data_IF_195558098468
#
_entry.id   IF_195558098468
#
_cell.length_a   1.000
_cell.length_b   1.000
_cell.length_c   1.000
_cell.angle_alpha   90.00
_cell.angle_beta   90.00
_cell.angle_gamma   90.00
#
_symmetry.space_group_name_H-M   'P 1'
#
loop_
_entity.id
_entity.type
_entity.pdbx_description
1 polymer ?
#
# COMPACT_ATOMS: atom_id res chain seq x y z
N UNK A 1 12.26 4.38 18.72
CA UNK A 1 11.90 3.71 17.44
C UNK A 1 10.91 4.90 16.66
N UNK A 2 11.64 4.58 14.97
CA UNK A 2 10.87 5.62 14.46
C UNK A 2 9.55 5.43 13.99
N UNK A 3 8.47 6.49 13.93
CA UNK A 3 6.92 6.05 13.62
C UNK A 3 6.34 5.76 12.36
N UNK A 4 5.55 4.42 12.64
CA UNK A 4 5.02 3.32 11.47
C UNK A 4 4.44 4.72 9.91
N UNK A 5 5.79 4.03 9.07
CA UNK A 5 5.40 4.36 7.86
C UNK A 5 3.57 4.27 7.88
N UNK A 6 3.07 5.51 7.24
CA UNK A 6 1.65 5.68 6.57
C UNK A 6 1.54 6.08 4.98
N UNK A 7 0.59 5.00 4.42
CA UNK A 7 0.70 5.43 2.83
C UNK A 7 -1.03 5.37 3.02
N UNK A 8 -1.29 6.32 2.13
CA UNK A 8 -3.02 6.50 2.15
C UNK A 8 -2.94 6.22 0.09
N UNK A 9 -3.53 4.90 -0.32
CA UNK A 9 -3.51 4.33 -1.44
C UNK A 9 -5.24 5.34 -1.99
N UNK A 10 -4.72 5.38 -3.73
CA UNK A 10 -5.74 5.74 -4.42
C UNK A 10 -6.09 7.29 -4.59
N UNK A 11 -5.13 8.21 -5.10
CA UNK A 11 -5.31 9.34 -4.99
C UNK A 11 -6.03 9.52 -6.30
N UNK A 12 -7.45 10.51 -6.46
CA UNK A 12 -7.46 10.74 -7.99
C UNK A 12 -7.84 12.10 -7.93
N UNK A 13 -7.38 13.14 -6.63
CA UNK A 13 -7.56 14.49 -7.20
C UNK A 13 -6.96 15.28 -6.42
N UNK A 14 -6.55 16.87 -6.86
CA UNK A 14 -5.41 17.53 -6.09
C UNK A 14 -5.74 17.36 -4.29
N UNK A 15 -6.93 17.95 -4.16
CA UNK A 15 -7.37 18.40 -2.39
C UNK A 15 -6.99 17.32 -2.22
N UNK A 16 -7.12 15.73 -2.30
CA UNK A 16 -6.99 14.35 -1.37
C UNK A 16 -5.25 14.04 -1.35
N UNK A 17 -4.66 14.93 -2.52
CA UNK A 17 -2.90 14.49 -2.24
C UNK A 17 -2.54 15.58 -1.56
N UNK A 18 -3.26 16.93 -1.22
CA UNK A 18 -2.85 17.78 -0.42
C UNK A 18 -2.93 17.72 1.09
N UNK A 19 -4.71 17.56 1.24
CA UNK A 19 -4.84 17.17 2.60
C UNK A 19 -4.61 15.74 3.30
N UNK A 20 -3.79 14.41 2.85
CA UNK A 20 -3.14 13.47 2.89
C UNK A 20 -1.88 13.65 3.39
N UNK A 21 -1.35 14.58 2.28
CA UNK A 21 0.13 14.95 2.98
C UNK A 21 0.22 15.71 3.52
N UNK A 22 -0.74 16.82 4.43
CA UNK A 22 -1.12 17.73 5.48
C UNK A 22 -1.32 17.16 6.96
N UNK A 23 -2.20 15.97 6.67
CA UNK A 23 -2.11 14.72 7.78
C UNK A 23 -1.31 14.10 8.10
N UNK A 24 -0.06 14.32 7.15
CA UNK A 24 1.18 13.27 7.90
C UNK A 24 1.51 12.01 6.80
N UNK A 25 0.53 12.02 5.65
CA UNK A 25 0.85 10.49 5.36
C UNK A 25 2.42 10.43 5.14
N UNK A 26 3.01 9.81 4.53
CA UNK A 26 4.56 9.73 4.35
C UNK A 26 4.72 8.83 3.11
N UNK A 27 3.57 8.10 2.10
CA UNK A 27 3.38 7.83 1.00
C UNK A 27 2.11 7.83 0.19
N UNK A 28 2.02 8.63 -0.89
CA UNK A 28 0.66 8.44 -1.35
C UNK A 28 0.33 7.75 -3.14
N UNK A 29 -0.51 6.78 -3.27
CA UNK A 29 -0.70 5.52 -4.26
C UNK A 29 -1.63 6.22 -5.37
N UNK A 30 -0.90 5.93 -6.36
CA UNK A 30 -1.77 6.29 -7.38
C UNK A 30 -2.16 5.12 -8.53
N UNK A 31 -3.21 4.73 -9.14
CA UNK A 31 -3.45 3.41 -9.38
C UNK A 31 -3.06 3.31 -10.74
N UNK A 32 -2.37 2.26 -11.46
CA UNK A 32 -2.64 2.43 -12.93
C UNK A 32 -3.67 1.04 -13.30
N UNK A 33 -4.19 -0.04 -12.36
CA UNK A 33 -4.51 -0.71 -13.26
C UNK A 33 -6.12 -0.43 -13.76
N UNK A 34 -6.41 -1.07 -14.91
CA UNK A 34 -7.80 -0.56 -15.34
C UNK A 34 -8.89 -0.77 -14.96
N UNK A 35 -9.40 -1.82 -14.21
CA UNK A 35 -10.26 -2.16 -13.58
C UNK A 35 -10.81 -1.71 -12.32
N UNK A 36 -9.59 -0.69 -12.20
CA UNK A 36 -9.62 -0.02 -10.84
C UNK A 36 -10.64 1.32 -10.88
N UNK A 37 -11.20 1.64 -10.20
CA UNK A 37 -12.50 2.79 -10.00
C UNK A 37 -11.67 3.81 -9.61
N UNK A 38 -10.23 3.72 -9.13
CA UNK A 38 -9.66 5.03 -9.06
C UNK A 38 -7.91 4.62 -10.37
N UNK A 39 -7.88 4.14 -10.94
CA UNK A 39 -7.48 4.67 -12.07
C UNK A 39 -7.27 5.79 -12.74
N UNK A 40 -6.10 5.77 -12.76
CA UNK A 40 -5.16 6.67 -13.63
C UNK A 40 -4.79 6.84 -14.63
N UNK A 41 -4.55 7.26 -16.14
CA UNK A 41 -3.46 7.59 -16.96
C UNK A 41 -2.35 8.03 -15.77
N UNK A 42 -0.80 7.98 -16.80
CA UNK A 42 0.61 8.64 -16.22
C UNK A 42 0.07 10.10 -16.16
N UNK A 43 -0.43 10.44 -17.61
CA UNK A 43 -0.57 12.22 -17.86
C UNK A 43 -1.44 12.83 -16.18
N UNK A 44 -2.56 12.11 -16.01
CA UNK A 44 -3.36 12.44 -14.47
C UNK A 44 -2.69 12.36 -13.55
N UNK A 45 -1.83 11.42 -13.72
CA UNK A 45 -1.01 11.42 -11.87
C UNK A 45 0.33 12.45 -12.07
N UNK A 46 0.82 12.78 -13.34
CA UNK A 46 1.58 13.31 -13.45
C UNK A 46 1.11 14.90 -13.08
N UNK A 47 0.43 15.15 -13.44
CA UNK A 47 -1.02 16.68 -13.34
C UNK A 47 -1.14 16.66 -11.75
N UNK A 48 -1.02 15.87 -10.99
CA UNK A 48 -1.63 16.02 -9.12
C UNK A 48 -0.53 16.52 -8.88
N UNK A 49 -0.84 17.35 -7.72
CA UNK A 49 0.40 18.21 -6.80
C UNK A 49 1.18 17.56 -6.53
N UNK A 50 2.60 18.14 -6.22
CA UNK A 50 3.90 17.40 -5.53
C UNK A 50 3.76 18.33 -4.27
N UNK A 51 3.82 17.08 -3.14
CA UNK A 51 4.05 17.11 -1.28
C UNK A 51 5.36 16.66 -1.17
N UNK A 52 5.53 16.77 -0.28
CA UNK A 52 6.31 16.37 0.61
C UNK A 52 6.49 14.28 0.74
N UNK A 53 5.09 14.27 0.32
CA UNK A 53 4.49 12.20 0.36
C UNK A 53 5.60 12.14 -0.64
N UNK A 54 5.86 10.42 -0.64
CA UNK A 54 6.59 10.21 -1.87
C UNK A 54 5.26 9.46 -2.53
N UNK A 55 5.24 9.51 -3.69
CA UNK A 55 4.68 8.98 -4.84
C UNK A 55 4.40 7.72 -5.18
N UNK A 56 3.79 6.81 -4.76
CA UNK A 56 3.62 5.29 -5.47
C UNK A 56 3.05 4.84 -6.28
N UNK A 57 3.25 4.45 -7.48
CA UNK A 57 2.10 3.93 -8.26
C UNK A 57 2.04 2.32 -8.06
N UNK A 58 0.75 1.88 -8.77
CA UNK A 58 0.09 0.58 -8.15
C UNK A 58 0.03 -0.22 -9.24
N UNK A 59 0.65 -1.27 -9.62
CA UNK A 59 0.65 -2.36 -10.88
C UNK A 59 0.30 -3.64 -10.64
N UNK A 60 -0.73 -3.77 -11.67
CA UNK A 60 -0.84 -5.04 -11.51
C UNK A 60 -0.52 -6.06 -12.64
N UNK A 61 -1.04 -5.81 -13.70
CA UNK A 61 -0.71 -6.39 -15.09
C UNK A 61 0.11 -5.70 -16.12
N UNK A 62 0.36 -4.92 -15.64
CA UNK A 62 2.21 -3.84 -16.81
C UNK A 62 3.00 -4.87 -17.00
N UNK A 63 3.95 -4.44 -17.90
CA UNK A 63 5.31 -5.34 -18.34
C UNK A 63 6.10 -4.63 -17.66
N UNK A 64 7.23 -4.80 -17.64
CA UNK A 64 8.71 -3.85 -17.08
C UNK A 64 8.98 -2.99 -17.60
N UNK A 65 8.59 -2.38 -18.69
CA UNK A 65 8.43 -1.55 -19.72
C UNK A 65 7.69 -0.72 -19.76
N UNK A 66 6.68 -0.57 -18.96
CA UNK A 66 5.36 0.10 -19.24
C UNK A 66 5.57 0.73 -17.63
N UNK A 67 5.71 -0.28 -16.46
CA UNK A 67 6.18 0.08 -14.96
C UNK A 67 7.01 1.09 -15.54
N UNK A 68 8.05 1.33 -15.86
CA UNK A 68 9.56 2.21 -15.72
C UNK A 68 8.79 3.34 -16.59
N UNK A 69 8.56 3.02 -17.78
CA UNK A 69 7.44 4.33 -18.70
C UNK A 69 6.89 5.19 -17.86
N UNK A 70 5.69 4.45 -16.77
CA UNK A 70 4.62 5.17 -16.22
C UNK A 70 5.25 5.60 -15.40
N UNK A 71 6.72 5.15 -14.17
CA UNK A 71 6.93 5.63 -13.30
C UNK A 71 8.19 6.89 -13.66
N UNK A 72 8.42 6.86 -14.38
CA UNK A 72 9.31 7.88 -15.58
C UNK A 72 8.45 9.45 -15.48
N UNK A 73 7.00 9.04 -16.37
CA UNK A 73 6.16 10.11 -16.83
C UNK A 73 5.31 10.66 -15.64
N UNK A 74 5.31 9.91 -14.51
CA UNK A 74 4.13 10.42 -13.83
C UNK A 74 5.29 10.40 -12.49
N UNK A 75 6.53 10.84 -12.58
CA UNK A 75 7.65 10.79 -11.65
C UNK A 75 7.23 10.09 -10.12
N UNK A 76 7.15 8.83 -10.31
CA UNK A 76 6.78 8.05 -9.33
C UNK A 76 8.21 7.56 -8.36
N UNK A 77 8.18 8.01 -6.88
CA UNK A 77 9.37 7.32 -6.37
C UNK A 77 9.51 5.92 -6.02
N UNK A 78 8.40 4.77 -6.08
CA UNK A 78 8.00 3.76 -5.56
C UNK A 78 7.23 2.64 -6.50
N UNK A 79 7.31 1.90 -7.06
CA UNK A 79 6.32 0.81 -7.56
C UNK A 79 5.98 0.12 -6.78
N UNK A 80 4.40 0.16 -6.25
CA UNK A 80 3.50 -1.02 -5.66
C UNK A 80 3.21 -2.51 -6.75
N UNK A 81 4.27 -3.43 -6.92
CA UNK A 81 3.91 -4.36 -7.87
C UNK A 81 2.89 -5.27 -6.55
N UNK A 82 1.46 -5.33 -7.61
CA UNK A 82 0.29 -5.83 -6.90
C UNK A 82 -0.34 -6.90 -7.72
N UNK A 83 0.54 -7.45 -8.92
CA UNK A 83 0.17 -8.95 -9.42
C UNK A 83 1.14 -10.11 -9.19
N UNK A 84 1.47 -10.70 -10.45
CA UNK A 84 2.18 -11.74 -10.48
C UNK A 84 3.90 -11.73 -10.80
N UNK A 85 4.19 -10.41 -10.41
CA UNK A 85 5.40 -10.47 -10.37
C UNK A 85 6.06 -11.04 -9.85
N UNK A 86 7.28 -11.70 -10.32
CA UNK A 86 8.44 -12.34 -9.84
C UNK A 86 9.76 -11.55 -9.29
N UNK A 87 10.60 -11.98 -8.53
CA UNK A 87 11.66 -11.15 -7.83
C UNK A 87 12.66 -10.72 -8.25
N UNK A 88 12.60 -11.83 -9.64
CA UNK A 88 13.68 -10.88 -11.14
C UNK A 88 13.01 -10.16 -11.48
N UNK A 89 11.62 -9.85 -11.30
CA UNK A 89 10.92 -8.34 -12.04
C UNK A 89 11.27 -7.65 -11.01
N UNK A 90 11.14 -7.56 -9.87
CA UNK A 90 11.44 -6.68 -8.74
C UNK A 90 12.63 -6.00 -8.47
N UNK A 91 14.16 -6.80 -9.11
CA UNK A 91 15.30 -6.44 -9.35
C UNK A 91 15.42 -5.62 -10.63
N UNK A 92 14.57 -6.13 -11.70
CA UNK A 92 14.88 -4.96 -13.00
C UNK A 92 14.55 -3.81 -12.51
N UNK A 93 13.25 -3.68 -11.69
CA UNK A 93 12.62 -2.21 -11.18
C UNK A 93 13.30 -1.57 -10.59
N UNK A 94 14.24 -1.93 -9.46
CA UNK A 94 14.97 -1.97 -8.82
C UNK A 94 14.70 -1.98 -6.89
N UNK A 95 15.36 -3.23 -6.30
CA UNK A 95 14.94 -3.60 -5.20
C UNK A 95 14.59 -2.60 -4.16
N UNK A 96 15.24 -1.44 -4.17
CA UNK A 96 15.13 0.29 -3.23
C UNK A 96 13.81 0.88 -3.31
N UNK A 97 12.85 0.75 -4.74
CA UNK A 97 11.91 1.20 -5.25
C UNK A 97 10.88 0.15 -5.01
N UNK A 98 10.63 -0.72 -4.89
CA UNK A 98 9.95 -1.84 -4.75
C UNK A 98 8.99 -1.88 -3.47
N UNK A 99 7.48 -1.78 -3.60
CA UNK A 99 6.93 -2.42 -2.58
C UNK A 99 5.76 -3.56 -3.32
N UNK A 100 6.41 -5.17 -2.83
CA UNK A 100 5.23 -6.41 -3.09
C UNK A 100 4.13 -6.48 -2.35
N UNK A 101 3.25 -6.75 -2.69
CA UNK A 101 2.18 -7.37 -2.20
C UNK A 101 2.07 -8.61 -1.94
N UNK A 102 1.48 -9.36 -0.80
CA UNK A 102 1.27 -10.62 -0.84
C UNK A 102 -0.03 -11.05 -0.18
N UNK A 103 -0.57 -12.01 -0.12
CA UNK A 103 -1.94 -12.37 -0.24
C UNK A 103 -2.18 -13.53 1.32
N UNK A 104 -2.06 -13.04 2.56
CA UNK A 104 -2.38 -13.72 3.55
C UNK A 104 -3.59 -15.17 3.17
N UNK A 105 -4.73 -14.86 2.83
CA UNK A 105 -5.33 -15.64 2.39
C UNK A 105 -5.65 -16.35 1.20
N UNK A 106 -4.37 -16.46 0.84
CA UNK A 106 -3.80 -17.62 -0.85
C UNK A 106 -2.88 -18.84 -0.07
N UNK A 107 -2.52 -18.51 1.05
CA UNK A 107 -1.76 -19.47 1.68
C UNK A 107 -2.08 -20.24 2.67
N UNK A 108 -2.31 -21.41 2.59
CA UNK A 108 -2.79 -22.71 3.75
C UNK A 108 -2.04 -21.82 4.92
N UNK A 109 -0.98 -21.67 5.15
CA UNK A 109 -0.07 -21.47 6.47
C UNK A 109 0.80 -19.72 6.53
N UNK A 110 0.81 -19.38 7.29
CA UNK A 110 2.13 -18.67 8.15
C UNK A 110 3.17 -19.10 7.25
N UNK A 111 3.41 -20.43 7.32
CA UNK A 111 4.58 -20.71 6.70
C UNK A 111 5.20 -20.30 5.72
N UNK A 112 3.90 -20.98 4.84
CA UNK A 112 3.73 -20.90 3.31
C UNK A 112 4.02 -19.69 2.93
N UNK A 113 3.27 -18.35 3.46
CA UNK A 113 3.46 -17.12 3.24
C UNK A 113 4.78 -16.57 3.44
N UNK A 114 5.22 -17.21 4.65
CA UNK A 114 6.69 -16.58 4.77
C UNK A 114 7.93 -17.04 3.88
N UNK A 115 7.62 -18.67 3.44
CA UNK A 115 8.37 -18.83 2.44
C UNK A 115 8.28 -18.22 1.39
N UNK A 116 7.03 -18.04 0.54
CA UNK A 116 7.22 -16.77 -0.27
C UNK A 116 7.61 -15.45 0.16
N UNK A 117 7.63 -15.13 0.43
CA UNK A 117 8.07 -13.76 1.21
C UNK A 117 9.59 -13.98 1.15
N UNK A 118 10.21 -14.91 1.50
CA UNK A 118 11.86 -14.66 1.75
C UNK A 118 12.37 -15.07 0.08
N UNK A 119 11.58 -15.76 -0.54
CA UNK A 119 11.77 -15.73 -2.09
C UNK A 119 11.91 -14.37 -2.68
N UNK A 120 11.74 -13.01 -1.92
CA UNK A 120 11.87 -11.66 -1.97
C UNK A 120 12.89 -11.55 -1.50
N UNK A 121 13.29 -12.12 -0.61
CA UNK A 121 14.33 -10.86 0.22
C UNK A 121 16.12 -10.55 -0.72
N UNK A 122 16.22 -9.10 -0.47
CA UNK A 122 17.13 -8.37 -1.40
C UNK A 122 16.49 -7.97 -2.69
N UNK A 123 15.48 -8.42 -3.07
CA UNK A 123 14.90 -7.74 -4.57
C UNK A 123 13.52 -6.89 -4.05
N UNK A 124 13.26 -6.07 -2.83
CA UNK A 124 12.38 -5.46 -2.58
C UNK A 124 12.65 -4.60 -1.64
N UNK A 125 12.02 -3.32 -1.60
CA UNK A 125 12.52 -2.70 -0.23
C UNK A 125 11.35 -2.95 1.07
N UNK A 126 9.77 -3.23 0.64
CA UNK A 126 8.80 -3.35 1.43
C UNK A 126 8.36 -4.25 1.05
N UNK A 127 7.44 -5.16 1.76
CA UNK A 127 6.66 -6.19 2.06
C UNK A 127 5.21 -5.36 2.02
N UNK A 128 4.11 -5.47 1.45
CA UNK A 128 2.86 -5.07 1.64
C UNK A 128 1.52 -6.21 1.83
N UNK A 129 1.33 -6.62 2.89
CA UNK A 129 0.38 -7.33 3.44
C UNK A 129 -1.07 -7.21 3.50
N UNK A 130 -1.53 -7.34 2.13
CA UNK A 130 -3.03 -7.37 2.10
C UNK A 130 -4.08 -8.40 2.19
N UNK A 131 -5.04 -8.28 2.93
CA UNK A 131 -5.53 -8.92 3.90
C UNK A 131 -6.50 -8.48 3.95
N UNK A 132 -6.75 -7.68 3.08
CA UNK A 132 -8.40 -7.08 2.13
C UNK A 132 -9.38 -8.18 1.32
N UNK A 133 -10.59 -8.69 2.09
CA UNK A 133 -11.24 -9.60 1.21
C UNK A 133 -11.72 -8.38 0.16
N UNK A 134 -11.48 -9.39 -0.90
CA UNK A 134 -11.87 -8.86 -2.47
C UNK A 134 -12.92 -9.37 -2.60
N UNK A 135 -14.16 -7.66 -2.60
CA UNK A 135 -15.56 -7.76 -2.64
C UNK A 135 -16.50 -8.62 -1.42
N UNK A 136 -16.82 -7.40 -0.62
CA UNK A 136 -17.66 -7.92 0.67
C UNK A 136 -18.75 -9.09 0.85
N UNK A 137 -18.57 -9.31 2.18
CA UNK A 137 -19.45 -10.08 2.36
C UNK A 137 -19.26 -11.35 3.56
N UNK A 138 -17.94 -11.80 3.85
CA UNK A 138 -17.55 -12.70 4.45
C UNK A 138 -16.74 -12.13 5.75
N UNK A 139 -17.59 -11.77 6.89
CA UNK A 139 -17.29 -11.13 7.83
C UNK A 139 -15.87 -11.92 8.84
N UNK A 140 -14.93 -12.46 7.98
CA UNK A 140 -13.33 -12.92 8.73
C UNK A 140 -12.50 -11.44 8.82
N UNK A 141 -12.82 -10.94 10.37
CA UNK A 141 -11.88 -9.98 10.51
C UNK A 141 -10.48 -10.86 10.64
N UNK A 142 -9.74 -9.41 9.88
CA UNK A 142 -7.93 -9.84 10.07
C UNK A 142 -8.12 -10.04 11.27
N UNK A 143 -7.37 -11.71 10.61
CA UNK A 143 -6.90 -12.08 12.11
C UNK A 143 -5.25 -11.45 12.40
N UNK A 144 -5.08 -10.30 13.32
CA UNK A 144 -3.71 -9.42 13.29
C UNK A 144 -3.01 -10.40 14.47
N UNK A 145 -3.56 -11.27 15.28
CA UNK A 145 -2.73 -11.87 16.49
C UNK A 145 -1.93 -12.74 15.28
N UNK A 146 -2.85 -14.09 14.25
CA UNK A 146 -1.57 -14.71 13.38
C UNK A 146 -0.35 -13.64 12.61
N UNK A 147 -0.68 -12.55 12.61
CA UNK A 147 0.14 -11.89 11.33
C UNK A 147 0.98 -11.35 12.50
N UNK A 148 1.14 -11.06 13.81
CA UNK A 148 2.28 -10.83 14.67
C UNK A 148 3.03 -11.90 14.75
N UNK A 149 2.68 -13.10 14.36
CA UNK A 149 3.87 -14.46 14.47
C UNK A 149 4.80 -14.55 13.07
N UNK A 150 3.97 -13.25 12.60
CA UNK A 150 5.03 -13.68 11.18
C UNK A 150 6.00 -12.35 10.99
N UNK A 151 7.53 -13.01 10.64
CA UNK A 151 8.65 -12.55 10.66
C UNK A 151 9.49 -12.40 9.79
N UNK A 152 9.21 -11.62 8.45
CA UNK A 152 9.38 -11.31 7.16
C UNK A 152 11.09 -11.00 7.15
N UNK A 153 11.74 -11.16 5.83
CA UNK A 153 13.21 -10.75 6.04
C UNK A 153 13.22 -9.19 5.73
N UNK A 154 12.11 -8.70 5.32
CA UNK A 154 12.24 -7.16 5.14
C UNK A 154 11.06 -6.13 5.84
N UNK A 155 11.20 -4.78 6.25
CA UNK A 155 9.96 -4.34 6.65
C UNK A 155 8.76 -4.68 5.77
N UNK A 156 7.55 -4.84 6.62
CA UNK A 156 6.39 -4.84 5.86
C UNK A 156 5.37 -3.63 6.04
N UNK A 157 4.25 -3.30 5.43
CA UNK A 157 3.38 -2.65 5.70
C UNK A 157 2.18 -3.61 5.94
N UNK A 158 0.78 -3.49 6.17
CA UNK A 158 -0.31 -3.82 6.60
C UNK A 158 -1.31 -3.49 5.97
N UNK A 159 -1.77 -3.57 5.01
CA UNK A 159 -3.20 -3.35 4.16
C UNK A 159 -4.51 -4.18 4.64
N UNK A 160 -5.82 -3.84 3.72
CA UNK A 160 -6.80 -4.07 3.69
C UNK A 160 -7.89 -4.08 4.62
N UNK A 161 -8.58 -3.28 4.18
CA UNK A 161 -9.96 -2.45 4.84
C UNK A 161 -9.74 -1.42 6.19
N UNK A 162 -8.05 -1.12 7.00
CA UNK A 162 -7.37 -0.31 7.58
C UNK A 162 -8.58 1.10 7.43
N UNK A 163 -8.97 1.61 8.53
CA UNK A 163 -9.55 2.98 8.79
C UNK A 163 -9.38 3.40 10.04
N UNK A 164 -10.12 4.50 10.57
CA UNK A 164 -10.16 5.48 12.09
C UNK A 164 -10.64 4.38 12.91
N UNK A 165 -11.30 3.19 12.68
CA UNK A 165 -11.60 2.86 13.90
C UNK A 165 -10.98 0.87 14.48
N UNK A 166 -10.13 0.65 13.24
CA UNK A 166 -9.12 -0.59 13.54
C UNK A 166 -7.89 -0.78 13.46
N UNK A 167 -7.35 0.84 12.84
CA UNK A 167 -6.08 1.11 12.36
C UNK A 167 -5.02 0.80 13.92
N UNK A 168 -5.27 1.48 14.94
CA UNK A 168 -4.73 1.22 15.86
C UNK A 168 -5.10 0.08 17.07
N UNK A 169 -5.59 -0.81 16.55
CA UNK A 169 -5.47 -2.04 17.32
C UNK A 169 -5.00 -3.26 16.26
N UNK A 170 -5.31 -2.67 14.78
CA UNK A 170 -3.83 -3.24 13.99
C UNK A 170 -2.22 -3.21 14.22
N UNK A 171 -1.74 -2.14 14.44
CA UNK A 171 -0.57 -1.87 14.58
C UNK A 171 -0.14 -2.47 16.17
N UNK A 172 -1.01 -1.95 17.17
CA UNK A 172 -0.65 -2.52 18.53
C UNK A 172 -0.79 -4.19 18.21
N UNK A 173 -1.57 -4.95 17.29
CA UNK A 173 -1.06 -6.52 17.71
C UNK A 173 -0.60 -6.84 16.79
N UNK A 174 -0.58 -6.49 15.20
CA UNK A 174 0.51 -7.08 14.14
C UNK A 174 1.88 -6.81 13.83
N UNK A 175 1.86 -4.85 14.83
CA UNK A 175 3.03 -4.85 14.95
C UNK A 175 3.58 -4.55 13.26
N UNK A 176 3.05 -4.31 12.36
CA UNK A 176 3.24 -3.71 11.12
C UNK A 176 4.78 -2.64 11.14
N UNK A 177 5.51 -2.50 10.34
CA UNK A 177 6.14 -1.19 9.87
C UNK A 177 5.97 -0.11 9.40
N UNK A 178 4.10 -0.23 8.50
CA UNK A 178 3.43 0.50 8.93
C UNK A 178 2.35 0.15 7.95
N UNK A 179 1.48 1.22 7.28
CA UNK A 179 -0.10 0.92 7.11
C UNK A 179 -0.17 1.17 6.24
N UNK A 180 -0.80 0.72 4.87
CA UNK A 180 -1.54 1.18 3.99
C UNK A 180 -3.01 1.18 3.93
N UNK A 181 -3.88 2.56 4.12
CA UNK A 181 -4.83 3.01 3.80
C UNK A 181 -5.37 3.01 2.63
N UNK A 182 -7.29 2.83 2.22
CA UNK A 182 -7.38 2.84 1.27
C UNK A 182 -9.05 3.28 1.14
N UNK A 183 -9.74 2.30 1.03
CA UNK A 183 -11.38 2.37 0.80
C UNK A 183 -11.85 2.85 2.41
N UNK A 184 -11.33 2.26 3.20
CA UNK A 184 -11.52 2.18 4.71
C UNK A 184 -11.38 4.08 5.07
N UNK A 185 -11.29 4.89 4.34
CA UNK A 185 -10.58 6.22 4.60
C UNK A 185 -11.04 7.01 3.75
N UNK A 186 -12.28 6.20 2.55
CA UNK A 186 -12.91 7.13 1.40
C UNK A 186 -15.08 7.49 2.17
N UNK A 187 -14.89 8.47 0.96
CA UNK A 187 -16.52 8.63 1.17
C UNK A 187 -17.09 7.73 -0.02
N UNK A 188 -16.69 7.85 -1.21
CA UNK A 188 -16.75 6.59 -2.16
C UNK A 188 -15.53 6.26 -2.76
N UNK A 189 -15.57 5.55 -3.65
CA UNK A 189 -14.55 5.06 -4.40
C UNK A 189 -13.59 6.15 -4.95
N UNK A 190 -12.61 6.46 -4.90
CA UNK A 190 -11.37 7.47 -5.27
C UNK A 190 -12.07 8.27 -4.71
N UNK A 191 -12.85 8.94 -3.81
CA UNK A 191 -13.03 10.06 -3.33
C UNK A 191 -12.76 10.10 -1.48
N UNK A 192 -11.40 10.74 -1.19
CA UNK A 192 -11.24 10.70 0.57
C UNK A 192 -11.93 11.64 1.27
N UNK A 193 -12.23 10.56 2.36
CA UNK A 193 -12.80 11.74 3.64
C UNK A 193 -11.47 12.10 4.18
N UNK A 194 -11.26 13.15 4.17
CA UNK A 194 -10.17 13.74 4.92
C UNK A 194 -10.25 13.87 6.46
N UNK A 195 -11.52 13.67 6.95
CA UNK A 195 -11.68 13.46 8.58
C UNK A 195 -11.00 12.18 9.02
N UNK A 196 -11.36 10.95 7.91
CA UNK A 196 -11.12 9.61 8.43
C UNK A 196 -9.42 9.84 8.02
N UNK A 197 -9.18 10.12 7.42
CA UNK A 197 -7.79 10.04 6.58
C UNK A 197 -7.27 10.68 8.01
N UNK A 198 -7.33 12.24 8.57
CA UNK A 198 -6.41 12.82 10.04
C UNK A 198 -6.86 11.74 10.89
N UNK A 199 -7.95 11.16 11.25
CA UNK A 199 -8.31 10.87 12.65
C UNK A 199 -7.53 9.14 12.60
N UNK A 200 -6.87 8.30 11.23
CA UNK A 200 -6.67 6.92 10.93
C UNK A 200 -5.23 7.75 11.13
N UNK A 201 -4.20 8.99 10.34
CA UNK A 201 -2.93 9.22 10.07
C UNK A 201 -2.61 9.47 12.11
N UNK A 202 -3.68 9.92 12.70
CA UNK A 202 -3.08 10.48 14.16
C UNK A 202 -3.15 9.46 15.08
N UNK A 203 -4.03 8.47 14.94
CA UNK A 203 -3.85 7.06 15.47
C UNK A 203 -2.30 6.43 15.28
N UNK A 204 -1.92 6.55 13.92
CA UNK A 204 -0.61 5.71 12.87
C UNK A 204 0.57 6.41 13.71
N UNK A 205 0.42 8.24 13.73
CA UNK A 205 2.09 8.86 14.48
C UNK A 205 1.91 9.34 15.80
N UNK A 206 0.25 9.00 16.28
CA UNK A 206 0.41 9.43 17.92
C UNK A 206 0.69 11.05 17.71
N UNK A 207 0.59 12.11 16.99
CA UNK A 207 0.26 13.10 16.65
C UNK A 207 -1.11 13.94 16.42
#
# INVERSE_FOLDING_TARGET
MSAPLAKVCGMTRAEDVVGCAEAGADLLGFIFAAKSPRCLTPAQAAALPRVAAKRVGVFVEQTLEEVLGIMAEAELDLAQLHGGQDPDFCRAVGPHRVIRAFWPQKHPTLGSLAAEMAAFDGAIRYALLDAGTSGGGHGKSLDFAALAELAPPMPWLLAGGLGPDNVAEALRIAKPHGVDLNSGVESSPGLKDLQKVRRSLWAVKGV
#
